data_IF_661285623511
#
_entry.id   IF_661285623511
#
_cell.length_a   1.000
_cell.length_b   1.000
_cell.length_c   1.000
_cell.angle_alpha   90.00
_cell.angle_beta   90.00
_cell.angle_gamma   90.00
#
_symmetry.space_group_name_H-M   'P 1'
#
loop_
_entity.id
_entity.type
_entity.pdbx_description
1 polymer ?
#
# COMPACT_ATOMS: atom_id res chain seq x y z
N UNK A 1 -0.42 10.35 -7.64
CA UNK A 1 0.60 9.85 -8.22
C UNK A 1 1.24 8.61 -7.82
N UNK A 2 2.07 7.80 -9.15
CA UNK A 2 2.98 6.46 -8.28
C UNK A 2 4.00 7.08 -7.38
N UNK A 3 4.54 6.73 -6.38
CA UNK A 3 5.54 6.68 -5.72
C UNK A 3 6.88 6.30 -6.29
N UNK A 4 7.81 7.11 -6.45
CA UNK A 4 9.48 6.57 -6.59
C UNK A 4 9.88 6.15 -5.67
N UNK A 5 9.91 6.57 -4.48
CA UNK A 5 10.87 6.10 -3.20
C UNK A 5 9.37 6.24 -2.28
N UNK A 6 10.11 5.45 -0.87
CA UNK A 6 9.27 5.62 0.58
C UNK A 6 9.66 6.63 0.44
N UNK A 7 9.84 7.50 0.65
CA UNK A 7 10.08 9.20 1.13
C UNK A 7 8.94 10.19 0.82
N UNK A 8 8.44 9.23 -0.22
CA UNK A 8 7.25 9.63 -1.37
C UNK A 8 5.63 9.79 -0.15
N UNK A 9 5.77 8.22 0.15
CA UNK A 9 4.72 7.95 0.64
C UNK A 9 4.06 8.58 1.84
N UNK A 10 2.69 8.53 1.87
CA UNK A 10 2.00 9.52 3.09
C UNK A 10 2.69 9.44 4.36
N UNK A 11 2.39 10.43 4.97
CA UNK A 11 2.72 10.51 6.67
C UNK A 11 2.44 9.26 7.40
N UNK A 12 1.30 8.82 7.50
CA UNK A 12 0.87 7.85 7.94
C UNK A 12 1.17 6.45 7.70
N UNK A 13 1.23 6.07 6.54
CA UNK A 13 1.98 4.64 6.00
C UNK A 13 3.31 4.57 6.07
N UNK A 14 4.35 6.00 5.87
CA UNK A 14 5.97 6.21 5.91
C UNK A 14 6.48 6.04 7.69
N UNK A 15 5.13 6.59 8.08
CA UNK A 15 5.94 6.45 9.41
C UNK A 15 5.12 5.33 10.52
N UNK A 16 4.49 4.56 10.40
CA UNK A 16 3.84 3.22 10.54
C UNK A 16 4.12 1.98 10.32
N UNK A 17 4.81 2.05 9.21
CA UNK A 17 5.52 0.61 8.43
C UNK A 17 7.06 0.48 8.38
N UNK A 18 7.26 -0.48 8.74
CA UNK A 18 9.08 -0.68 8.80
C UNK A 18 9.36 -0.91 7.03
N UNK A 19 10.60 -0.60 6.89
CA UNK A 19 10.92 -0.02 5.54
C UNK A 19 10.46 -1.37 4.45
N UNK A 20 10.65 -2.69 5.15
CA UNK A 20 9.88 -3.41 3.96
C UNK A 20 8.73 -3.51 3.41
N UNK A 21 7.71 -3.09 4.70
CA UNK A 21 6.72 -3.09 4.56
C UNK A 21 6.01 -2.01 3.71
N UNK A 22 7.02 -0.97 4.07
CA UNK A 22 6.66 0.16 3.20
C UNK A 22 7.00 -0.18 1.16
N UNK A 23 8.28 -0.56 1.41
CA UNK A 23 8.53 -1.25 -0.06
C UNK A 23 7.30 -2.24 -0.76
N UNK A 24 6.41 -2.83 0.31
CA UNK A 24 5.33 -3.52 -0.31
C UNK A 24 4.23 -2.53 -0.50
N UNK A 25 3.93 -1.67 0.33
CA UNK A 25 3.39 -1.05 0.01
C UNK A 25 3.38 0.00 -1.55
N UNK A 26 4.73 0.41 -1.56
CA UNK A 26 4.82 1.42 -2.96
C UNK A 26 5.14 0.41 -3.90
N UNK A 27 5.73 -0.55 -3.73
CA UNK A 27 5.09 -1.47 -4.85
C UNK A 27 3.77 -1.80 -5.41
N UNK A 28 2.94 -2.51 -4.54
CA UNK A 28 1.98 -2.68 -4.73
C UNK A 28 0.86 -1.30 -5.23
N UNK A 29 1.21 -0.47 -4.63
CA UNK A 29 0.28 1.22 -4.88
C UNK A 29 0.35 1.54 -6.39
N UNK A 30 1.79 1.59 -6.56
CA UNK A 30 2.56 2.04 -7.58
C UNK A 30 1.76 0.88 -9.41
N UNK A 31 1.85 -0.53 -8.64
CA UNK A 31 1.17 -1.46 -9.83
C UNK A 31 -0.33 -1.05 -10.28
N UNK A 32 -1.08 -1.09 -8.64
CA UNK A 32 -2.83 -0.58 -9.14
C UNK A 32 -2.79 0.58 -9.66
N UNK A 33 -1.93 1.28 -8.63
CA UNK A 33 -2.22 3.08 -9.40
C UNK A 33 -2.39 3.25 -11.27
N UNK A 34 -1.45 1.96 -11.97
CA UNK A 34 -1.29 2.29 -12.97
C UNK A 34 -2.40 1.25 -13.74
N UNK A 35 -2.44 -0.08 -13.20
CA UNK A 35 -3.62 -1.23 -13.87
C UNK A 35 -5.25 -0.14 -13.62
N UNK A 36 -5.61 0.59 -12.45
CA UNK A 36 -6.67 1.25 -12.51
C UNK A 36 -6.84 2.44 -13.22
N UNK A 37 -5.83 2.58 -14.07
CA UNK A 37 -6.03 4.15 -14.73
C UNK A 37 -7.02 3.88 -15.85
N UNK A 38 -7.35 2.79 -15.86
CA UNK A 38 -8.60 2.27 -17.26
C UNK A 38 -9.92 2.36 -15.85
N UNK A 39 -11.04 3.45 -16.72
CA UNK A 39 -11.74 2.84 -15.36
C UNK A 39 -13.07 1.87 -15.33
N UNK A 40 -12.72 0.36 -16.47
CA UNK A 40 -13.34 -0.06 -16.83
C UNK A 40 -13.08 -1.43 -15.36
N UNK A 41 -11.84 -1.23 -15.74
CA UNK A 41 -11.21 -2.18 -14.37
C UNK A 41 -11.08 -1.67 -12.85
N UNK A 42 -12.16 -0.55 -12.51
CA UNK A 42 -12.38 0.03 -11.21
C UNK A 42 -13.70 -0.84 -10.57
N UNK A 43 -13.81 -1.72 -9.76
CA UNK A 43 -14.93 -2.40 -9.17
C UNK A 43 -15.26 -1.47 -8.06
N UNK A 44 -14.95 -0.76 -7.60
CA UNK A 44 -15.39 0.38 -6.13
C UNK A 44 -15.70 1.44 -6.81
N UNK A 45 -16.38 2.84 -5.39
CA UNK A 45 -16.28 4.06 -6.05
C UNK A 45 -15.22 4.19 -5.55
N UNK A 46 -14.78 5.53 -5.77
CA UNK A 46 -13.57 6.56 -5.39
C UNK A 46 -12.75 6.57 -7.19
N UNK A 47 -11.84 7.08 -6.90
CA UNK A 47 -10.59 7.68 -8.01
C UNK A 47 -9.64 6.10 -7.97
N UNK A 48 -8.77 6.07 -8.70
CA UNK A 48 -8.10 5.46 -9.05
C UNK A 48 -6.69 5.30 -8.08
N UNK A 49 -6.56 6.18 -6.94
CA UNK A 49 -5.93 6.66 -5.89
C UNK A 49 -6.02 5.50 -4.94
N UNK A 50 -7.78 5.58 -4.34
CA UNK A 50 -8.36 4.67 -3.52
C UNK A 50 -8.08 3.88 -3.87
N UNK A 51 -8.72 3.09 -4.94
CA UNK A 51 -8.42 1.72 -5.44
C UNK A 51 -6.96 1.31 -5.40
N UNK A 52 -5.89 1.93 -5.49
CA UNK A 52 -4.52 1.73 -5.57
C UNK A 52 -4.40 1.65 -3.77
N UNK A 53 -4.99 2.20 -2.99
CA UNK A 53 -4.53 2.46 -1.74
C UNK A 53 -4.99 1.35 -1.13
N UNK A 54 -6.33 0.63 -1.41
CA UNK A 54 -6.79 -0.45 -1.06
C UNK A 54 -6.07 -1.64 -1.14
N UNK A 55 -5.54 -2.16 -2.60
CA UNK A 55 -4.93 -3.06 -2.99
C UNK A 55 -3.53 -2.74 -2.67
N UNK A 56 -2.85 -1.68 -1.96
CA UNK A 56 -1.30 -1.48 -1.20
C UNK A 56 -1.93 -2.46 0.21
N UNK A 57 -3.00 -1.91 0.79
CA UNK A 57 -2.61 -2.09 2.19
C UNK A 57 -3.39 -3.49 1.94
N UNK A 58 -3.85 -4.05 1.07
CA UNK A 58 -4.06 -5.68 1.09
C UNK A 58 -2.45 -6.43 0.97
N UNK A 59 -1.92 -5.99 0.10
CA UNK A 59 -0.66 -6.61 -0.35
C UNK A 59 0.25 -6.50 0.89
N UNK A 60 0.39 -5.88 2.13
CA UNK A 60 0.93 -5.67 3.48
C UNK A 60 0.60 -6.05 4.23
N UNK A 61 -0.68 -6.48 4.32
CA UNK A 61 -1.71 -7.43 5.51
C UNK A 61 -1.33 -9.12 5.05
N UNK A 62 -0.57 -9.14 3.88
CA UNK A 62 -0.56 -10.63 3.58
C UNK A 62 0.78 -10.87 4.31
N UNK A 63 1.54 -10.39 4.47
CA UNK A 63 2.94 -10.36 5.27
C UNK A 63 3.38 -9.75 6.70
N UNK A 64 2.31 -8.63 7.12
CA UNK A 64 2.56 -7.79 7.89
C UNK A 64 1.00 -8.04 8.77
N UNK A 65 0.81 -7.94 10.34
CA UNK A 65 -0.16 -7.69 10.64
C UNK A 65 -0.03 -6.38 12.06
N UNK A 66 -1.03 -5.74 12.27
CA UNK A 66 -0.72 -4.78 13.17
C UNK A 66 -0.80 -5.26 14.83
N UNK A 67 -0.12 -4.78 15.30
CA UNK A 67 0.15 -5.25 17.00
C UNK A 67 0.45 -3.61 17.40
N UNK A 68 -0.80 -3.38 17.96
CA UNK A 68 -0.92 -1.86 18.80
C UNK A 68 -0.87 -0.81 17.51
N UNK A 69 0.36 0.16 17.46
CA UNK A 69 0.61 1.23 16.42
C UNK A 69 2.07 0.52 15.71
N UNK A 70 2.15 -0.34 15.92
CA UNK A 70 3.11 -1.55 14.45
C UNK A 70 2.60 -2.06 13.72
N UNK A 71 3.04 -2.21 12.70
CA UNK A 71 2.84 -3.49 11.70
C UNK A 71 4.54 -4.24 11.68
N UNK A 72 4.08 -5.59 12.19
CA UNK A 72 5.20 -6.40 12.73
C UNK A 72 5.10 -7.86 11.27
N UNK A 73 5.87 -8.45 11.09
CA UNK A 73 5.93 -9.77 10.24
C UNK A 73 5.08 -10.54 11.12
N UNK A 74 4.19 -11.11 10.06
CA UNK A 74 3.10 -12.41 10.20
C UNK A 74 4.10 -13.69 10.86
N UNK A 75 5.49 -14.07 10.47
CA UNK A 75 6.24 -14.92 10.69
C UNK A 75 7.04 -14.76 12.10
N UNK A 76 6.84 -13.37 12.92
CA UNK A 76 7.44 -13.01 13.96
C UNK A 76 8.91 -13.00 13.69
N UNK A 77 9.67 -13.21 12.12
CA UNK A 77 10.78 -12.74 12.14
C UNK A 77 10.88 -11.88 11.35
#
# INVERSE_FOLDING_TARGET
MPYHSNRELPDRVRLHLPIHAQDIFREAFNHAYERYGDPRKRHFGGGREAAAHRVAWAAVKRSYHKDGDRWVPLNGG
#
